data_IF_509961856057
#
_entry.id   IF_509961856057
#
_cell.length_a   1.000
_cell.length_b   1.000
_cell.length_c   1.000
_cell.angle_alpha   90.00
_cell.angle_beta   90.00
_cell.angle_gamma   90.00
#
_symmetry.space_group_name_H-M   'P 1'
#
loop_
_entity.id
_entity.type
_entity.pdbx_description
1 polymer ?
#
# COMPACT_ATOMS: atom_id res chain seq x y z
N UNK A 1 -1.46 8.17 38.08
CA UNK A 1 -2.19 8.39 37.64
C UNK A 1 -2.05 7.29 36.06
N UNK A 2 -3.19 6.96 36.04
CA UNK A 2 -3.64 5.67 35.53
C UNK A 2 -3.78 5.11 34.28
N UNK A 3 -3.86 6.58 33.59
CA UNK A 3 -4.09 6.95 32.19
C UNK A 3 -2.77 6.78 31.38
N UNK A 4 -3.47 6.27 29.93
CA UNK A 4 -2.15 5.90 28.95
C UNK A 4 -2.40 7.49 27.71
N UNK A 5 -3.56 8.08 27.86
CA UNK A 5 -4.05 9.36 27.04
C UNK A 5 -2.93 10.25 27.20
N UNK A 6 -2.71 11.07 28.08
CA UNK A 6 -1.31 11.57 28.13
C UNK A 6 -0.09 11.30 27.24
N UNK A 7 0.40 9.91 27.46
CA UNK A 7 1.34 9.44 26.97
C UNK A 7 1.23 9.33 25.67
N UNK A 8 0.24 9.44 25.10
CA UNK A 8 0.08 8.91 23.50
C UNK A 8 -0.11 10.67 22.67
N UNK A 9 -0.72 11.51 23.67
CA UNK A 9 -0.32 13.00 23.54
C UNK A 9 0.99 13.47 23.55
N UNK A 10 1.54 12.87 24.62
CA UNK A 10 3.24 13.31 23.96
C UNK A 10 3.87 13.13 23.02
N UNK A 11 3.70 11.49 22.94
CA UNK A 11 4.12 10.75 21.35
C UNK A 11 3.59 11.48 20.20
N UNK A 12 2.48 12.15 19.87
CA UNK A 12 1.74 12.63 19.41
C UNK A 12 2.45 13.87 18.71
N UNK A 13 2.67 15.24 20.05
CA UNK A 13 3.58 16.11 19.86
C UNK A 13 5.13 15.75 19.38
N UNK A 14 5.38 14.72 19.54
CA UNK A 14 6.86 14.64 19.16
C UNK A 14 7.08 14.34 17.99
N UNK A 15 6.16 13.77 17.33
CA UNK A 15 5.64 13.35 15.60
C UNK A 15 5.85 14.69 14.75
N UNK A 16 4.94 15.18 15.69
CA UNK A 16 4.24 16.76 15.17
C UNK A 16 5.51 17.71 14.84
N UNK A 17 6.15 18.02 16.20
CA UNK A 17 7.23 18.77 16.20
C UNK A 17 8.44 18.41 15.70
N UNK A 18 9.14 16.99 15.33
CA UNK A 18 10.27 16.32 14.67
C UNK A 18 9.48 16.96 13.22
N UNK A 19 8.73 17.44 12.48
CA UNK A 19 8.21 17.70 11.27
C UNK A 19 8.15 16.43 10.53
N UNK A 20 8.17 15.42 11.05
CA UNK A 20 8.70 13.92 9.69
C UNK A 20 6.66 13.86 9.21
N UNK A 21 5.77 13.94 9.93
CA UNK A 21 4.54 13.99 9.06
C UNK A 21 4.46 15.12 7.89
N UNK A 22 4.72 16.47 8.19
CA UNK A 22 4.76 17.72 7.54
C UNK A 22 5.70 17.00 6.29
N UNK A 23 6.91 16.17 6.05
CA UNK A 23 7.91 15.63 5.02
C UNK A 23 6.64 14.89 4.19
N UNK A 24 6.35 13.61 4.98
CA UNK A 24 5.44 13.05 4.17
C UNK A 24 4.05 13.33 3.77
N UNK A 25 3.53 14.52 4.05
CA UNK A 25 2.24 15.53 2.95
C UNK A 25 3.14 16.21 2.20
N UNK A 26 4.16 16.67 2.77
CA UNK A 26 5.15 17.32 1.17
C UNK A 26 5.43 16.37 0.14
N UNK A 27 5.86 15.32 0.22
CA UNK A 27 5.98 14.35 -0.14
C UNK A 27 4.81 13.92 -1.34
N UNK A 28 3.75 13.61 -0.62
CA UNK A 28 2.76 13.50 -1.87
C UNK A 28 2.43 14.52 -2.25
N UNK A 29 2.54 16.27 -1.54
CA UNK A 29 1.82 17.39 -2.55
C UNK A 29 2.99 17.68 -3.62
N UNK A 30 4.12 16.96 -3.80
CA UNK A 30 5.10 16.64 -4.62
C UNK A 30 4.66 15.89 -6.18
N UNK A 31 4.11 14.46 -5.23
CA UNK A 31 4.56 13.50 -5.87
C UNK A 31 2.73 13.13 -6.79
N UNK A 32 1.81 13.95 -6.13
CA UNK A 32 0.28 13.56 -7.10
C UNK A 32 0.26 14.41 -7.71
N UNK A 33 0.28 16.09 -7.39
CA UNK A 33 0.52 16.55 -9.13
C UNK A 33 1.18 16.12 -10.04
N UNK A 34 2.86 15.56 -10.00
CA UNK A 34 3.70 14.88 -10.96
C UNK A 34 2.73 13.70 -11.32
N UNK A 35 1.92 12.73 -10.79
CA UNK A 35 1.26 11.84 -11.69
C UNK A 35 0.38 11.98 -11.87
N UNK A 36 -0.44 13.35 -11.70
CA UNK A 36 -1.66 14.15 -11.99
C UNK A 36 -1.48 14.39 -13.60
N UNK A 37 -0.28 14.90 -13.56
CA UNK A 37 0.39 15.76 -14.73
C UNK A 37 0.78 14.82 -16.30
N UNK A 38 1.17 13.52 -15.40
CA UNK A 38 1.67 12.25 -16.53
C UNK A 38 0.34 11.64 -16.98
N UNK A 39 -0.24 11.16 -16.33
CA UNK A 39 -2.13 11.15 -16.68
C UNK A 39 -2.56 11.80 -17.52
N UNK A 40 -3.24 13.06 -17.28
CA UNK A 40 -3.21 14.08 -18.28
C UNK A 40 -2.68 14.02 -19.31
N UNK A 41 -1.40 14.11 -19.79
CA UNK A 41 -0.88 14.41 -20.83
C UNK A 41 -0.99 12.63 -21.91
N UNK A 42 -1.01 11.58 -20.63
CA UNK A 42 -1.25 10.48 -21.73
C UNK A 42 -2.95 10.39 -22.21
N UNK A 43 -3.76 10.74 -21.02
CA UNK A 43 -4.79 10.77 -21.80
C UNK A 43 -5.25 12.13 -23.06
N UNK A 44 -4.57 12.94 -23.11
CA UNK A 44 -4.51 13.88 -24.38
C UNK A 44 -3.74 13.06 -25.70
N UNK A 45 -2.91 12.31 -25.27
CA UNK A 45 -1.83 11.35 -26.28
C UNK A 45 -2.70 10.71 -26.92
N UNK A 46 -3.72 10.02 -26.15
CA UNK A 46 -4.33 8.75 -26.35
C UNK A 46 -5.85 9.58 -27.15
N UNK A 47 -6.46 10.51 -26.77
CA UNK A 47 -7.25 11.67 -27.47
C UNK A 47 -6.91 11.47 -29.16
N UNK A 48 -5.72 12.17 -28.82
CA UNK A 48 -4.85 12.48 -30.40
C UNK A 48 -4.69 10.94 -31.62
N UNK A 49 -4.67 10.20 -30.52
CA UNK A 49 -4.25 8.99 -31.12
C UNK A 49 -5.68 8.15 -32.26
N UNK A 50 -7.01 7.81 -30.78
CA UNK A 50 -7.79 6.90 -31.07
C UNK A 50 -8.68 8.10 -31.68
N UNK A 51 -9.29 9.26 -30.93
CA UNK A 51 -10.34 10.11 -30.79
C UNK A 51 -11.25 10.12 -29.72
N UNK A 52 -11.93 10.58 -29.42
CA UNK A 52 -13.08 10.62 -28.19
C UNK A 52 -13.61 9.31 -28.00
N UNK A 53 -13.67 8.13 -28.84
CA UNK A 53 -14.18 6.83 -28.42
C UNK A 53 -13.50 5.90 -27.77
N UNK A 54 -13.72 5.75 -26.40
CA UNK A 54 -12.62 5.04 -25.38
C UNK A 54 -12.96 3.63 -25.65
N UNK A 55 -13.68 3.18 -26.42
CA UNK A 55 -13.84 1.94 -27.03
C UNK A 55 -12.80 1.16 -28.31
N UNK A 56 -12.15 2.21 -28.97
CA UNK A 56 -10.87 2.09 -29.99
C UNK A 56 -9.73 1.86 -29.17
N UNK A 57 -9.56 2.68 -28.18
CA UNK A 57 -8.30 2.58 -27.40
C UNK A 57 -8.26 1.33 -26.89
N UNK A 58 -9.61 0.83 -26.14
CA UNK A 58 -9.65 -0.28 -24.87
C UNK A 58 -9.24 -1.59 -26.21
N UNK A 59 -9.84 -1.23 -27.49
CA UNK A 59 -9.60 -2.70 -28.52
C UNK A 59 -8.07 -2.70 -28.56
N UNK A 60 -7.85 -1.48 -28.85
CA UNK A 60 -6.62 -1.10 -29.59
C UNK A 60 -5.54 -2.30 -28.23
N UNK A 61 -5.83 -1.46 -26.83
CA UNK A 61 -5.27 -2.41 -25.51
C UNK A 61 -5.43 -3.90 -25.84
N UNK A 62 -6.13 -4.18 -25.75
CA UNK A 62 -6.52 -5.65 -25.88
C UNK A 62 -5.81 -6.62 -26.97
N UNK A 63 -5.77 -6.45 -28.32
CA UNK A 63 -5.18 -6.65 -29.54
C UNK A 63 -3.82 -6.55 -29.85
N UNK A 64 -2.90 -5.45 -29.22
CA UNK A 64 -1.54 -5.27 -28.84
C UNK A 64 -1.57 -6.60 -27.60
N UNK A 65 -1.76 -6.68 -26.47
CA UNK A 65 -2.03 -7.31 -25.78
C UNK A 65 -1.81 -9.26 -25.96
N UNK A 66 -2.89 -9.59 -26.90
CA UNK A 66 -3.34 -11.09 -27.33
C UNK A 66 -1.88 -10.28 -28.49
N UNK A 67 -1.08 -10.23 -29.16
CA UNK A 67 -0.21 -9.87 -30.22
C UNK A 67 1.18 -10.37 -29.24
N UNK A 68 1.43 -9.67 -28.31
CA UNK A 68 2.37 -10.22 -27.15
C UNK A 68 1.94 -11.27 -26.75
N UNK A 69 0.70 -12.05 -26.70
CA UNK A 69 1.29 -13.69 -25.95
C UNK A 69 1.87 -14.55 -27.05
N UNK A 70 1.51 -14.14 -28.34
CA UNK A 70 1.85 -15.17 -29.21
C UNK A 70 3.89 -14.81 -29.22
N UNK A 71 4.51 -13.91 -28.71
CA UNK A 71 5.45 -13.91 -28.47
C UNK A 71 6.41 -14.54 -27.92
N UNK A 72 7.34 -15.10 -28.39
CA UNK A 72 8.31 -16.02 -27.37
C UNK A 72 9.21 -15.17 -26.55
N UNK A 73 9.42 -13.77 -26.81
CA UNK A 73 10.32 -12.97 -25.93
C UNK A 73 9.90 -12.51 -24.77
N UNK A 74 8.23 -13.05 -24.40
CA UNK A 74 7.56 -12.79 -22.96
C UNK A 74 7.33 -13.90 -22.34
N UNK A 75 7.81 -14.01 -20.89
CA UNK A 75 8.23 -15.20 -20.28
C UNK A 75 6.69 -15.52 -19.56
N UNK A 76 6.71 -16.23 -19.60
CA UNK A 76 5.08 -16.90 -19.58
C UNK A 76 4.69 -16.53 -18.15
N UNK A 77 5.01 -16.23 -17.08
CA UNK A 77 4.79 -15.65 -15.60
C UNK A 77 4.29 -14.25 -16.39
N UNK A 78 4.30 -13.43 -17.14
CA UNK A 78 3.95 -12.51 -17.62
C UNK A 78 3.02 -12.44 -18.42
N UNK A 79 2.63 -13.78 -19.37
CA UNK A 79 1.60 -13.78 -19.88
C UNK A 79 0.65 -14.37 -19.38
N UNK A 80 0.35 -14.68 -18.38
CA UNK A 80 -0.99 -15.08 -17.85
C UNK A 80 -1.28 -13.34 -16.85
N UNK A 81 -0.41 -12.54 -16.90
CA UNK A 81 -0.76 -11.30 -16.53
C UNK A 81 -1.74 -10.78 -17.38
N UNK A 82 -1.09 -11.13 -18.74
CA UNK A 82 -1.78 -10.55 -20.14
C UNK A 82 -3.01 -10.85 -20.53
N UNK A 83 -3.03 -12.49 -20.48
CA UNK A 83 -4.39 -12.88 -20.08
C UNK A 83 -5.39 -12.93 -19.76
N UNK A 84 -5.56 -12.47 -18.36
CA UNK A 84 -6.25 -12.15 -17.95
C UNK A 84 -6.60 -10.47 -17.89
N UNK A 85 -5.24 -9.61 -17.80
CA UNK A 85 -5.95 -8.20 -18.80
C UNK A 85 -6.49 -8.15 -19.76
N UNK A 86 -6.45 -8.88 -20.88
CA UNK A 86 -7.26 -8.96 -21.96
C UNK A 86 -8.50 -9.43 -21.66
N UNK A 87 -8.98 -10.84 -21.04
CA UNK A 87 -10.32 -11.22 -20.65
C UNK A 87 -10.98 -10.21 -19.73
N UNK A 88 -10.39 -9.94 -18.12
CA UNK A 88 -10.76 -8.30 -18.00
C UNK A 88 -11.53 -6.98 -18.75
N UNK A 89 -10.67 -6.63 -20.05
CA UNK A 89 -10.86 -5.46 -20.67
C UNK A 89 -11.89 -5.60 -21.54
N UNK A 90 -12.19 -6.90 -22.24
CA UNK A 90 -13.22 -8.02 -22.99
C UNK A 90 -14.28 -7.56 -22.06
N UNK A 91 -14.31 -8.06 -20.88
CA UNK A 91 -15.69 -8.14 -19.99
C UNK A 91 -15.82 -6.39 -19.75
N UNK A 92 -15.01 -5.86 -19.50
CA UNK A 92 -15.57 -4.07 -19.52
C UNK A 92 -16.07 -3.68 -21.42
N UNK A 93 -15.40 -3.90 -22.16
CA UNK A 93 -15.98 -3.44 -23.66
C UNK A 93 -17.68 -4.10 -23.63
N UNK A 94 -17.70 -5.68 -23.34
CA UNK A 94 -19.00 -6.25 -23.47
C UNK A 94 -20.13 -5.67 -22.75
N UNK A 95 -20.01 -5.31 -21.39
CA UNK A 95 -20.78 -4.58 -20.59
C UNK A 95 -21.04 -2.83 -20.89
N UNK A 96 -20.32 -2.02 -21.83
CA UNK A 96 -20.23 -0.90 -22.51
C UNK A 96 -19.90 0.18 -20.97
N UNK A 97 -18.92 -0.30 -20.15
CA UNK A 97 -18.06 0.42 -18.98
C UNK A 97 -16.46 1.01 -19.50
N UNK A 98 -16.69 1.60 -19.46
CA UNK A 98 -15.43 2.80 -19.59
C UNK A 98 -14.45 2.24 -18.10
N UNK A 99 -13.34 1.15 -17.88
CA UNK A 99 -12.40 1.42 -16.88
C UNK A 99 -11.54 2.52 -16.44
N UNK A 100 -11.29 3.54 -18.24
CA UNK A 100 -10.47 4.36 -17.57
C UNK A 100 -10.92 5.92 -17.81
N UNK A 101 -12.21 6.31 -17.86
CA UNK A 101 -12.57 7.06 -17.59
C UNK A 101 -12.14 8.16 -17.12
N UNK A 102 -11.78 9.03 -17.28
CA UNK A 102 -11.41 10.41 -17.06
C UNK A 102 -12.01 11.11 -15.92
N UNK A 103 -11.09 11.16 -14.74
CA UNK A 103 -11.99 11.90 -13.44
C UNK A 103 -10.86 11.79 -12.08
N UNK A 104 -11.17 12.09 -11.34
CA UNK A 104 -10.51 13.09 -10.14
C UNK A 104 -10.51 11.58 -9.19
N UNK A 105 -11.73 10.74 -9.24
CA UNK A 105 -12.15 9.75 -8.42
C UNK A 105 -11.92 8.56 -9.16
N UNK A 106 -11.46 8.37 -10.48
CA UNK A 106 -10.97 7.05 -11.31
C UNK A 106 -9.19 7.25 -11.02
N UNK A 107 -8.41 8.53 -10.76
CA UNK A 107 -7.15 8.84 -10.65
C UNK A 107 -6.98 8.27 -9.76
N UNK A 108 -7.90 9.03 -8.25
CA UNK A 108 -7.36 8.10 -7.16
C UNK A 108 -7.44 6.70 -6.36
N UNK A 109 -7.97 6.40 -7.13
CA UNK A 109 -8.14 4.86 -7.57
C UNK A 109 -7.47 4.29 -7.87
N UNK A 110 -6.70 4.77 -9.22
CA UNK A 110 -5.59 4.01 -9.32
C UNK A 110 -4.14 4.54 -8.96
N UNK A 111 -4.07 5.97 -8.18
CA UNK A 111 -2.85 6.21 -7.19
C UNK A 111 -2.86 4.95 -6.03
N UNK A 112 -4.03 5.05 -4.88
CA UNK A 112 -4.05 4.14 -4.45
C UNK A 112 -3.82 3.08 -4.48
N UNK A 113 -4.18 2.29 -5.47
CA UNK A 113 -3.59 0.43 -6.44
C UNK A 113 -2.31 0.98 -6.45
N UNK A 114 -1.38 1.98 -7.13
CA UNK A 114 0.03 1.70 -7.14
C UNK A 114 0.72 1.85 -6.46
N UNK A 115 0.31 2.67 -5.67
CA UNK A 115 1.07 3.17 -4.27
C UNK A 115 1.04 1.99 -3.19
N UNK A 116 0.14 1.30 -3.21
CA UNK A 116 -0.51 0.26 -2.08
C UNK A 116 0.51 -0.78 -1.35
N UNK A 117 2.05 -1.08 -2.73
CA UNK A 117 2.44 -2.26 -1.84
C UNK A 117 3.72 -1.74 -1.51
N UNK A 118 4.38 -0.43 -2.21
CA UNK A 118 5.52 0.13 -1.57
C UNK A 118 5.65 2.01 -1.49
N UNK A 119 4.86 2.48 -2.07
CA UNK A 119 4.92 4.12 -2.23
C UNK A 119 4.33 4.33 -0.45
N UNK A 120 3.05 4.40 -0.18
CA UNK A 120 2.39 4.45 1.03
C UNK A 120 2.93 3.55 2.43
N UNK A 121 3.75 2.47 2.32
CA UNK A 121 4.41 1.58 3.38
C UNK A 121 5.75 2.25 3.46
N UNK A 122 6.53 2.46 2.27
CA UNK A 122 7.46 3.57 2.28
C UNK A 122 7.18 4.71 3.45
N UNK A 123 6.44 5.52 3.24
CA UNK A 123 6.18 6.69 3.71
C UNK A 123 5.78 6.55 5.28
N UNK A 124 4.89 5.08 5.74
CA UNK A 124 4.54 4.74 6.80
C UNK A 124 5.90 4.39 7.46
N UNK A 125 6.89 3.75 7.16
CA UNK A 125 8.05 3.21 7.93
C UNK A 125 8.84 4.30 8.06
N UNK A 126 8.69 5.46 8.14
CA UNK A 126 9.95 6.43 7.94
C UNK A 126 9.56 7.39 9.27
N UNK A 127 8.15 7.20 9.61
CA UNK A 127 7.66 7.41 10.85
C UNK A 127 7.67 6.43 12.17
N UNK A 128 7.53 4.88 11.92
CA UNK A 128 7.77 3.99 12.44
C UNK A 128 8.90 3.58 13.06
N UNK A 129 9.82 3.62 11.93
CA UNK A 129 11.33 3.68 12.44
C UNK A 129 12.11 4.47 13.44
N UNK A 130 11.52 5.40 13.51
CA UNK A 130 11.95 6.39 14.38
C UNK A 130 11.09 6.28 15.93
N UNK A 131 9.87 6.02 16.15
CA UNK A 131 9.25 6.10 17.54
C UNK A 131 10.51 5.54 18.83
N UNK A 132 11.26 4.76 18.42
CA UNK A 132 12.18 4.10 19.82
C UNK A 132 13.68 4.08 19.30
N UNK A 133 14.15 3.93 18.37
CA UNK A 133 15.23 4.31 17.94
C UNK A 133 15.90 5.70 18.17
N UNK A 134 14.98 7.04 17.49
CA UNK A 134 15.56 8.16 18.10
C UNK A 134 15.50 8.43 19.57
N UNK A 135 14.48 8.06 20.53
CA UNK A 135 14.96 8.59 21.86
C UNK A 135 16.26 7.41 22.56
N UNK A 136 16.68 6.83 21.96
CA UNK A 136 18.02 5.88 21.99
C UNK A 136 18.99 6.89 21.33
N UNK A 137 19.08 7.22 20.89
CA UNK A 137 20.04 8.47 19.57
C UNK A 137 20.25 9.49 20.64
N UNK A 138 19.12 10.08 20.75
CA UNK A 138 19.07 11.55 21.86
C UNK A 138 19.01 11.25 22.79
N UNK A 139 19.48 9.76 23.87
CA UNK A 139 19.77 9.77 25.29
C UNK A 139 18.32 10.03 26.01
N UNK A 140 17.54 10.84 25.30
CA UNK A 140 15.77 10.88 26.26
C UNK A 140 15.13 9.50 26.58
N UNK A 141 15.96 8.22 26.49
CA UNK A 141 15.54 6.90 26.38
C UNK A 141 15.37 7.06 28.32
N UNK A 142 16.68 7.24 28.87
CA UNK A 142 16.44 7.32 30.05
C UNK A 142 15.62 7.81 31.18
N UNK A 143 15.21 9.57 30.62
CA UNK A 143 14.58 10.49 31.17
C UNK A 143 13.07 9.85 31.12
N UNK A 144 12.60 9.04 30.19
CA UNK A 144 11.84 8.60 30.05
C UNK A 144 11.39 7.33 31.13
N UNK A 145 11.97 6.49 31.32
CA UNK A 145 12.26 5.16 32.11
C UNK A 145 12.64 5.89 34.08
N UNK A 146 13.18 6.77 34.19
CA UNK A 146 13.52 7.53 35.16
C UNK A 146 11.76 7.56 35.88
N UNK A 147 10.71 7.75 34.88
CA UNK A 147 9.47 8.29 35.57
C UNK A 147 8.67 7.15 36.06
N UNK A 148 7.84 7.58 37.04
CA UNK A 148 7.18 6.05 37.60
C UNK A 148 6.32 5.35 37.02
N UNK A 149 6.69 5.39 35.88
CA UNK A 149 5.75 4.41 34.47
C UNK A 149 5.69 3.28 34.37
N UNK A 150 4.87 2.12 33.90
CA UNK A 150 5.33 0.71 33.77
C UNK A 150 6.00 0.86 32.17
N UNK A 151 6.44 -0.10 31.95
CA UNK A 151 7.71 0.24 30.31
C UNK A 151 6.44 -0.15 29.25
N UNK A 152 5.73 -0.87 29.91
CA UNK A 152 4.40 -1.70 28.60
C UNK A 152 3.72 -0.46 28.42
N UNK A 153 3.38 0.76 29.55
CA UNK A 153 2.21 1.85 29.15
C UNK A 153 3.11 2.52 28.09
N UNK A 154 4.36 2.83 28.33
CA UNK A 154 5.28 3.73 27.37
C UNK A 154 5.23 2.69 25.82
N UNK A 155 5.36 1.76 25.89
CA UNK A 155 5.58 1.37 24.63
C UNK A 155 3.72 1.09 23.68
N UNK A 156 3.07 0.69 24.67
CA UNK A 156 1.60 0.79 24.41
C UNK A 156 0.69 2.01 23.42
N UNK A 157 1.66 3.04 24.40
CA UNK A 157 1.30 4.61 23.88
C UNK A 157 1.61 4.70 22.28
N UNK A 158 3.25 4.78 22.06
CA UNK A 158 3.89 4.87 20.58
C UNK A 158 3.16 3.71 19.74
N UNK A 159 2.57 2.83 19.89
CA UNK A 159 1.63 1.62 19.33
C UNK A 159 -0.05 2.62 18.98
N UNK A 160 -0.34 2.76 19.93
CA UNK A 160 -1.52 3.72 19.37
C UNK A 160 -1.29 4.71 18.83
N UNK A 161 -0.24 5.82 18.60
CA UNK A 161 0.05 6.72 18.46
C UNK A 161 0.60 6.42 16.91
N UNK A 162 1.26 5.43 16.80
CA UNK A 162 1.72 4.58 15.28
C UNK A 162 0.15 4.44 14.40
N UNK A 163 -0.56 3.74 14.86
CA UNK A 163 -1.69 3.60 14.54
C UNK A 163 -2.35 4.85 13.79
N UNK A 164 -2.60 5.70 14.43
CA UNK A 164 -3.48 7.48 14.87
C UNK A 164 -2.44 7.88 13.27
N UNK A 165 -1.07 7.63 12.95
CA UNK A 165 -0.69 8.12 11.94
C UNK A 165 -0.66 7.29 10.92
N UNK A 166 -0.83 6.04 11.35
CA UNK A 166 -0.64 5.21 9.62
C UNK A 166 -1.80 5.64 8.98
N UNK A 167 -3.18 5.80 9.86
CA UNK A 167 -4.66 6.37 9.56
C UNK A 167 -5.11 7.29 8.68
N UNK A 168 -4.16 8.51 9.78
CA UNK A 168 -3.84 9.56 9.16
C UNK A 168 -3.19 9.67 7.67
N UNK A 169 -2.34 8.95 7.45
CA UNK A 169 -0.95 8.52 6.13
C UNK A 169 -2.30 8.14 5.18
N UNK A 170 -2.93 7.37 5.55
CA UNK A 170 -4.20 6.88 4.23
C UNK A 170 -4.68 8.01 3.88
N UNK A 171 -5.64 8.50 5.25
CA UNK A 171 -6.48 9.34 4.73
C UNK A 171 -5.93 10.59 4.15
N UNK A 172 -4.89 11.47 4.16
CA UNK A 172 -4.24 12.32 3.49
C UNK A 172 -3.96 12.21 2.33
N UNK A 173 -3.71 10.60 2.16
CA UNK A 173 -3.50 10.22 0.53
C UNK A 173 -4.54 10.54 -0.46
N UNK A 174 -5.58 9.90 0.68
CA UNK A 174 -6.71 10.19 -0.20
C UNK A 174 -7.42 11.27 -0.93
N UNK A 175 -7.19 12.40 0.46
CA UNK A 175 -7.90 13.86 0.05
C UNK A 175 -6.98 14.36 -0.95
N UNK A 176 -5.51 14.14 -0.56
CA UNK A 176 -4.56 14.89 -1.25
C UNK A 176 -5.14 14.59 -2.89
N UNK A 177 -5.02 12.89 -3.17
CA UNK A 177 -5.46 12.88 -4.61
C UNK A 177 -6.79 13.32 -5.12
N UNK A 178 -7.61 13.09 -4.60
CA UNK A 178 -8.80 13.20 -4.76
C UNK A 178 -8.81 14.88 -5.50
N UNK A 179 -8.39 15.69 -4.57
CA UNK A 179 -8.46 17.31 -4.38
C UNK A 179 -7.48 17.43 -5.70
N UNK A 180 -6.38 17.42 -5.74
CA UNK A 180 -5.47 17.38 -7.16
C UNK A 180 -6.15 16.83 -8.52
N UNK A 181 -6.29 15.79 -8.19
CA UNK A 181 -6.87 15.54 -9.68
C UNK A 181 -8.48 15.84 -9.81
N UNK A 182 -9.18 15.66 -8.78
CA UNK A 182 -10.41 16.56 -9.13
C UNK A 182 -10.19 18.18 -9.85
N UNK A 183 -9.53 18.91 -9.43
CA UNK A 183 -8.94 19.93 -9.77
C UNK A 183 -8.48 19.76 -11.39
N UNK A 184 -7.85 18.83 -12.03
CA UNK A 184 -7.43 18.72 -12.91
C UNK A 184 -8.60 17.65 -14.52
N UNK A 185 -9.20 16.93 -13.53
CA UNK A 185 -9.98 15.90 -14.30
C UNK A 185 -11.83 16.12 -13.93
N UNK A 186 -11.99 16.77 -12.74
CA UNK A 186 -13.32 17.07 -12.19
C UNK A 186 -13.37 16.26 -11.16
N UNK A 187 -14.38 16.58 -9.89
CA UNK A 187 -14.56 15.90 -9.05
C UNK A 187 -15.93 15.12 -9.22
N UNK A 188 -16.38 14.69 -10.58
CA UNK A 188 -17.23 13.32 -10.49
C UNK A 188 -16.88 12.44 -10.88
N UNK A 189 -17.60 11.00 -10.86
CA UNK A 189 -17.19 9.85 -11.09
C UNK A 189 -17.60 8.75 -9.85
N UNK A 190 -17.78 9.18 -8.79
CA UNK A 190 -18.04 8.36 -7.22
C UNK A 190 -19.11 6.77 -7.92
N UNK A 191 -19.87 7.24 -8.83
CA UNK A 191 -20.72 5.95 -9.20
C UNK A 191 -20.60 5.58 -10.31
N UNK A 192 -19.42 5.47 -10.96
CA UNK A 192 -18.77 4.90 -11.98
C UNK A 192 -18.53 3.45 -11.61
N UNK A 193 -18.97 2.53 -12.25
CA UNK A 193 -19.05 1.10 -12.36
C UNK A 193 -17.67 0.39 -12.33
N UNK A 194 -17.37 -0.07 -11.39
CA UNK A 194 -16.20 -0.86 -11.31
C UNK A 194 -16.17 -2.18 -10.96
N UNK A 195 -15.93 -3.28 -11.97
CA UNK A 195 -16.14 -4.77 -11.60
C UNK A 195 -14.77 -5.27 -10.92
N UNK A 196 -15.68 -6.19 -10.17
CA UNK A 196 -14.90 -6.92 -8.96
C UNK A 196 -15.14 -8.39 -9.08
N UNK A 197 -14.22 -9.31 -8.56
CA UNK A 197 -14.71 -10.84 -7.93
C UNK A 197 -14.22 -11.34 -9.44
N UNK A 198 -13.07 -10.90 -10.34
CA UNK A 198 -12.67 -11.78 -11.39
C UNK A 198 -11.83 -13.12 -10.93
N UNK A 199 -11.75 -13.85 -10.66
CA UNK A 199 -11.02 -15.06 -10.18
C UNK A 199 -9.61 -15.46 -11.16
N UNK A 200 -8.89 -14.63 -11.13
CA UNK A 200 -7.78 -15.90 -12.53
C UNK A 200 -7.26 -16.75 -12.01
N UNK A 201 -7.56 -17.78 -12.95
CA UNK A 201 -7.03 -19.28 -12.86
C UNK A 201 -6.20 -19.59 -13.70
N UNK A 202 -5.79 -20.66 -14.23
CA UNK A 202 -4.28 -21.30 -14.95
C UNK A 202 -4.67 -21.53 -16.21
N UNK A 203 -5.82 -21.14 -16.89
CA UNK A 203 -6.76 -21.54 -18.36
C UNK A 203 -6.95 -20.45 -18.71
N UNK A 204 -7.80 -19.59 -17.91
CA UNK A 204 -8.42 -18.51 -17.71
C UNK A 204 -9.16 -17.51 -16.16
N UNK A 205 -9.86 -16.46 -16.84
CA UNK A 205 -10.14 -15.97 -15.39
C UNK A 205 -11.71 -16.51 -15.20
N UNK A 206 -12.43 -16.97 -14.33
CA UNK A 206 -13.40 -17.44 -13.63
C UNK A 206 -14.15 -15.95 -13.97
N UNK A 207 -14.99 -15.58 -14.32
CA UNK A 207 -16.00 -14.51 -14.49
C UNK A 207 -17.45 -14.85 -13.65
N UNK A 208 -17.64 -16.20 -13.22
CA UNK A 208 -19.27 -16.30 -12.49
C UNK A 208 -19.29 -15.48 -11.21
N UNK A 209 -18.44 -15.25 -10.98
CA UNK A 209 -18.80 -14.21 -9.26
C UNK A 209 -18.08 -12.78 -9.61
N UNK A 210 -18.18 -11.89 -11.14
CA UNK A 210 -17.85 -10.44 -11.56
C UNK A 210 -19.22 -10.11 -11.16
N UNK A 211 -18.93 -8.86 -10.56
CA UNK A 211 -20.13 -8.06 -10.41
C UNK A 211 -20.02 -6.61 -9.97
N UNK A 212 -20.64 -5.65 -10.46
CA UNK A 212 -20.69 -4.32 -10.70
C UNK A 212 -20.94 -3.48 -8.95
N UNK A 213 -19.68 -2.86 -8.68
CA UNK A 213 -19.47 -2.24 -7.62
C UNK A 213 -19.69 -0.41 -7.95
N UNK A 214 -19.80 0.37 -7.21
CA UNK A 214 -19.70 1.82 -7.18
C UNK A 214 -18.36 2.13 -7.03
N UNK A 215 -17.46 3.20 -7.45
CA UNK A 215 -16.22 3.28 -7.52
C UNK A 215 -15.89 3.83 -5.80
N UNK A 216 -16.93 4.49 -5.70
CA UNK A 216 -16.64 5.06 -3.57
C UNK A 216 -16.61 3.76 -3.13
N UNK A 217 -17.11 2.68 -3.36
CA UNK A 217 -17.25 1.22 -2.42
C UNK A 217 -15.84 0.57 -2.31
N UNK A 218 -15.38 0.58 -3.89
CA UNK A 218 -14.60 -0.01 -3.79
C UNK A 218 -13.00 0.93 -3.94
N UNK A 219 -12.68 2.36 -3.44
CA UNK A 219 -11.90 2.83 -2.63
C UNK A 219 -11.97 2.58 -1.43
N UNK A 220 -13.23 2.60 -0.70
CA UNK A 220 -12.85 2.17 0.67
C UNK A 220 -12.63 0.83 0.85
N UNK A 221 -12.68 -0.26 0.30
CA UNK A 221 -12.19 -1.52 -0.15
C UNK A 221 -10.96 -1.58 -0.06
N UNK A 222 -9.94 -0.41 -1.02
CA UNK A 222 -8.75 -0.17 -1.11
C UNK A 222 -8.32 0.13 -0.06
N UNK A 223 -8.99 1.38 0.69
CA UNK A 223 -8.33 2.28 1.65
C UNK A 223 -8.47 0.67 2.87
N UNK A 224 -9.04 0.28 3.28
CA UNK A 224 -9.12 -0.72 3.99
C UNK A 224 -7.96 -1.91 4.27
N UNK A 225 -7.43 -2.06 2.85
CA UNK A 225 -6.55 -3.03 2.80
C UNK A 225 -4.99 -2.22 3.02
N UNK A 226 -5.03 -1.18 2.00
CA UNK A 226 -4.23 -0.47 2.17
C UNK A 226 -3.20 0.09 3.85
N UNK A 227 -4.65 0.33 4.38
CA UNK A 227 -4.89 0.64 6.08
C UNK A 227 -3.57 -0.53 7.04
N UNK A 228 -4.29 -1.53 6.36
CA UNK A 228 -3.92 -2.95 7.41
C UNK A 228 -2.59 -3.20 6.73
N UNK A 229 -2.03 -3.05 5.52
CA UNK A 229 -0.91 -3.04 4.70
C UNK A 229 0.37 -2.49 5.54
N UNK A 230 -0.12 -1.17 5.73
CA UNK A 230 0.71 0.30 6.28
C UNK A 230 0.88 -0.03 7.59
N UNK A 231 -0.43 -0.58 8.75
CA UNK A 231 -0.15 -0.70 10.14
C UNK A 231 0.98 -2.12 10.09
N UNK A 232 1.04 -2.82 9.37
CA UNK A 232 1.58 -4.65 9.41
C UNK A 232 2.77 -3.97 8.81
N UNK A 233 3.22 -3.26 7.78
CA UNK A 233 4.67 -2.58 7.62
C UNK A 233 5.04 -1.39 9.17
N UNK A 234 4.62 -0.43 9.27
CA UNK A 234 4.08 0.28 10.50
C UNK A 234 4.79 -0.77 11.95
N UNK A 235 4.08 -1.93 12.17
CA UNK A 235 4.48 -2.76 13.09
C UNK A 235 5.97 -2.91 12.97
N UNK A 236 6.26 -3.66 11.75
CA UNK A 236 7.79 -4.15 11.85
C UNK A 236 8.83 -3.50 11.55
N UNK A 237 8.76 -2.23 11.46
CA UNK A 237 9.20 -0.97 11.55
C UNK A 237 9.22 -0.42 12.40
N UNK A 238 8.43 -0.50 13.38
CA UNK A 238 8.49 -0.41 14.73
C UNK A 238 9.33 -1.45 15.81
N UNK A 239 9.53 -2.61 15.28
CA UNK A 239 10.12 -3.56 16.15
C UNK A 239 11.83 -3.98 15.46
N UNK A 240 11.94 -3.40 14.66
CA UNK A 240 13.34 -2.68 14.41
C UNK A 240 13.69 -1.86 14.81
N UNK A 241 12.99 -0.59 15.21
CA UNK A 241 12.77 0.69 15.75
C UNK A 241 13.62 0.30 17.36
N UNK A 242 13.03 -1.22 18.20
CA UNK A 242 12.90 -1.37 19.37
C UNK A 242 14.23 -2.07 19.15
N UNK A 243 14.62 -2.83 18.23
CA UNK A 243 15.58 -3.51 18.45
C UNK A 243 16.93 -3.34 17.99
N UNK A 244 17.14 -2.20 17.07
CA UNK A 244 18.36 -1.48 16.76
C UNK A 244 18.08 0.02 17.56
N UNK A 245 19.93 0.26 18.00
CA UNK A 245 20.14 1.12 18.48
C UNK A 245 19.70 3.09 17.48
N UNK A 246 20.01 2.70 16.11
CA UNK A 246 20.29 4.03 15.38
C UNK A 246 18.95 3.71 14.50
N UNK A 247 18.58 5.07 14.08
CA UNK A 247 17.07 5.76 13.17
C UNK A 247 17.94 4.99 11.71
N UNK A 248 18.83 5.56 11.31
CA UNK A 248 19.61 5.48 10.39
C UNK A 248 19.60 3.98 9.93
N UNK A 249 19.83 3.00 10.62
CA UNK A 249 20.06 1.70 10.08
C UNK A 249 18.43 1.23 10.49
N UNK A 250 17.48 1.67 10.95
CA UNK A 250 16.30 1.07 11.28
C UNK A 250 15.88 1.46 10.32
N UNK A 251 15.92 2.41 9.25
CA UNK A 251 15.12 3.02 8.06
C UNK A 251 15.77 2.21 6.47
N UNK A 252 16.95 2.27 7.01
CA UNK A 252 18.08 1.27 6.16
C UNK A 252 17.47 0.18 5.82
N UNK A 253 16.95 -0.96 6.78
CA UNK A 253 16.91 -2.25 7.11
C UNK A 253 15.54 -2.58 6.41
N UNK A 254 14.12 -1.81 7.15
CA UNK A 254 13.11 -1.92 6.56
C UNK A 254 12.70 -1.34 4.91
N UNK A 255 13.85 -0.21 4.32
CA UNK A 255 13.69 0.27 3.28
C UNK A 255 14.25 -0.92 2.03
N UNK A 256 15.24 -2.63 2.67
CA UNK A 256 16.02 -2.59 1.99
C UNK A 256 14.52 -4.07 1.93
N UNK A 257 14.41 -3.77 2.75
CA UNK A 257 13.09 -5.06 3.06
C UNK A 257 11.92 -4.96 2.12
N UNK A 258 11.85 -3.76 1.84
CA UNK A 258 10.45 -3.20 1.16
C UNK A 258 10.80 -3.42 -0.54
N UNK A 259 11.88 -2.86 -1.02
CA UNK A 259 12.50 -2.84 -2.17
C UNK A 259 13.11 -4.31 -2.58
N UNK A 260 13.36 -5.20 -1.63
CA UNK A 260 13.64 -6.79 -1.88
C UNK A 260 12.11 -7.06 -2.04
N UNK A 261 11.23 -7.23 -1.47
CA UNK A 261 10.16 -7.70 -1.41
C UNK A 261 9.49 -7.27 -3.23
N UNK A 262 9.47 -5.69 -3.18
CA UNK A 262 9.20 -5.87 -5.01
C UNK A 262 10.08 -6.60 -5.88
N UNK A 263 10.97 -6.42 -5.76
CA UNK A 263 11.96 -7.38 -6.68
C UNK A 263 11.55 -9.02 -6.74
N UNK A 264 11.34 -9.64 -5.48
CA UNK A 264 10.85 -11.34 -5.34
C UNK A 264 9.31 -11.13 -5.47
N UNK A 265 8.69 -10.29 -5.55
CA UNK A 265 7.22 -10.59 -6.10
C UNK A 265 7.29 -10.93 -7.80
N UNK A 266 8.01 -9.73 -8.12
CA UNK A 266 8.35 -10.06 -9.61
C UNK A 266 9.11 -11.54 -10.23
N UNK A 267 10.16 -12.02 -9.35
CA UNK A 267 10.66 -12.74 -9.64
C UNK A 267 10.19 -14.24 -9.08
N UNK A 268 9.26 -14.19 -8.08
CA UNK A 268 9.47 -15.59 -7.08
C UNK A 268 8.18 -16.62 -7.79
N UNK A 269 7.83 -16.50 -8.73
CA UNK A 269 7.19 -17.18 -9.45
C UNK A 269 7.25 -18.86 -8.92
N UNK A 270 8.56 -18.98 -9.21
CA UNK A 270 9.42 -20.08 -9.26
C UNK A 270 9.60 -20.79 -7.85
N UNK A 271 9.99 -20.10 -6.38
CA UNK A 271 9.53 -19.81 -5.05
C UNK A 271 8.76 -19.97 -4.18
N UNK A 272 8.01 -21.25 -3.99
CA UNK A 272 6.44 -21.41 -3.72
C UNK A 272 6.78 -20.82 -2.05
N UNK A 273 7.62 -21.40 -1.65
CA UNK A 273 8.29 -20.91 -0.12
C UNK A 273 8.16 -18.90 0.00
N UNK A 274 8.25 -18.48 -0.35
CA UNK A 274 8.48 -16.96 -0.67
C UNK A 274 6.94 -16.22 -0.41
N UNK A 275 5.55 -16.96 -0.40
CA UNK A 275 4.72 -16.49 0.03
C UNK A 275 4.07 -16.33 1.49
N UNK A 276 5.21 -16.65 2.12
CA UNK A 276 4.78 -16.84 3.47
C UNK A 276 5.76 -15.64 3.91
N UNK A 277 6.97 -14.79 3.54
CA UNK A 277 7.62 -13.58 3.78
C UNK A 277 6.20 -12.65 3.88
N UNK A 278 6.54 -11.48 4.20
CA UNK A 278 5.08 -10.43 4.66
C UNK A 278 5.46 -9.15 3.52
N UNK A 279 6.92 -8.92 2.53
CA UNK A 279 6.86 -8.44 1.57
C UNK A 279 6.24 -8.90 0.41
N UNK A 280 6.19 -9.94 0.65
CA UNK A 280 5.50 -10.51 -1.01
C UNK A 280 3.66 -10.48 -1.06
N UNK A 281 3.61 -10.07 0.36
CA UNK A 281 2.08 -10.06 0.36
C UNK A 281 1.76 -8.41 0.61
N UNK A 282 2.07 -7.40 0.40
CA UNK A 282 1.78 -6.20 0.38
C UNK A 282 0.75 -5.62 -0.45
N UNK A 283 0.48 -6.30 -1.63
CA UNK A 283 -0.42 -5.98 -3.05
C UNK A 283 -1.69 -6.55 -2.46
N UNK A 284 -2.00 -6.37 -1.89
CA UNK A 284 -3.70 -6.43 -1.14
C UNK A 284 -4.65 -6.66 -2.19
N UNK A 285 -4.74 -4.68 -2.47
CA UNK A 285 -5.19 -4.06 -3.84
C UNK A 285 -5.47 -4.90 -4.71
N UNK A 286 -4.21 -5.85 -5.69
CA UNK A 286 -4.57 -6.25 -6.81
C UNK A 286 -5.81 -7.80 -6.47
N UNK A 287 -6.03 -8.02 -5.56
CA UNK A 287 -7.01 -9.08 -5.04
C UNK A 287 -8.44 -8.64 -5.35
N UNK A 288 -8.48 -7.54 -5.29
CA UNK A 288 -9.76 -6.35 -5.58
C UNK A 288 -10.17 -6.10 -6.75
N UNK A 289 -8.89 -5.95 -7.76
CA UNK A 289 -8.79 -5.84 -9.00
C UNK A 289 -8.70 -7.14 -9.97
N UNK A 290 -8.56 -8.78 -9.40
CA UNK A 290 -8.59 -9.38 -9.71
C UNK A 290 -7.09 -10.06 -10.78
N UNK A 291 -5.92 -9.21 -10.17
CA UNK A 291 -4.92 -9.66 -10.64
C UNK A 291 -4.38 -10.96 -10.68
N UNK A 292 -3.84 -11.56 -11.75
CA UNK A 292 -3.02 -12.61 -11.00
C UNK A 292 -2.19 -12.48 -9.64
N UNK A 293 -2.45 -13.67 -8.63
CA UNK A 293 -1.44 -13.67 -7.79
C UNK A 293 0.54 -13.97 -8.18
N UNK A 294 0.91 -13.52 -7.23
CA UNK A 294 2.69 -13.76 -7.81
C UNK A 294 3.01 -15.01 -7.75
N UNK A 295 2.70 -16.14 -6.85
CA UNK A 295 3.06 -17.09 -6.54
C UNK A 295 1.76 -17.62 -6.39
N UNK A 296 1.61 -19.15 -7.13
CA UNK A 296 0.65 -20.39 -6.95
C UNK A 296 0.03 -20.66 -5.08
N UNK A 297 -1.44 -20.59 -5.29
CA UNK A 297 -1.93 -20.71 -3.66
C UNK A 297 -1.69 -19.44 -2.75
N UNK A 298 -1.63 -18.48 -3.23
CA UNK A 298 -1.83 -17.32 -2.51
C UNK A 298 -3.16 -16.47 -2.78
N UNK A 299 -3.86 -16.37 -1.69
CA UNK A 299 -5.30 -15.73 -1.61
C UNK A 299 -5.55 -14.48 -0.96
N UNK A 300 -6.42 -13.74 -0.94
CA UNK A 300 -6.42 -12.80 -0.34
C UNK A 300 -6.35 -13.24 1.30
N UNK A 301 -7.54 -14.25 1.88
CA UNK A 301 -7.48 -14.69 2.89
C UNK A 301 -6.41 -15.10 3.62
N UNK A 302 -5.50 -15.81 2.53
CA UNK A 302 -4.08 -16.23 3.06
C UNK A 302 -3.32 -15.42 3.43
N UNK A 303 -2.98 -14.08 2.61
CA UNK A 303 -2.07 -12.65 2.40
C UNK A 303 -2.56 -12.24 3.57
N UNK A 304 -3.93 -12.29 3.88
CA UNK A 304 -3.87 -11.04 5.15
C UNK A 304 -3.65 -12.38 6.41
N UNK A 305 -3.81 -13.64 6.50
CA UNK A 305 -3.19 -14.48 7.46
C UNK A 305 -1.20 -13.78 7.84
N UNK A 306 -0.83 -14.20 6.60
CA UNK A 306 0.16 -14.11 6.40
C UNK A 306 0.93 -12.98 7.33
N UNK A 307 0.23 -11.64 6.91
CA UNK A 307 0.59 -10.03 7.18
C UNK A 307 -0.20 -10.13 8.89
N UNK A 308 -1.18 -10.91 9.81
CA UNK A 308 -1.38 -10.65 10.81
C UNK A 308 -0.43 -11.09 11.77
N UNK A 309 -0.22 -12.50 11.11
CA UNK A 309 0.97 -13.13 11.77
C UNK A 309 2.53 -12.49 11.93
N UNK A 310 2.91 -11.32 10.76
CA UNK A 310 4.06 -10.98 10.92
C UNK A 310 4.01 -9.82 12.04
N UNK A 311 2.43 -9.28 11.69
CA UNK A 311 2.12 -8.13 12.33
C UNK A 311 2.23 -8.53 14.36
N UNK A 312 1.58 -9.48 14.38
CA UNK A 312 1.36 -10.09 16.09
C UNK A 312 2.96 -10.71 16.08
N UNK A 313 3.98 -11.37 15.68
CA UNK A 313 5.20 -12.03 15.90
C UNK A 313 6.01 -9.87 16.46
N UNK A 314 5.77 -9.64 15.61
CA UNK A 314 6.76 -7.45 15.44
C UNK A 314 6.05 -7.15 17.01
N UNK A 315 4.64 -7.00 17.47
CA UNK A 315 4.25 -6.72 18.23
C UNK A 315 5.00 -7.43 20.35
N UNK A 316 4.53 -8.96 19.86
CA UNK A 316 5.43 -9.60 21.12
C UNK A 316 7.01 -9.76 20.96
N UNK A 317 7.80 -9.72 19.89
CA UNK A 317 9.11 -9.46 20.19
C UNK A 317 9.32 -7.74 20.80
N UNK A 318 8.66 -6.90 20.16
CA UNK A 318 8.99 -5.53 20.67
C UNK A 318 8.40 -5.12 21.90
N UNK A 319 7.51 -5.80 22.66
CA UNK A 319 7.42 -5.96 24.54
C UNK A 319 8.07 -6.45 25.07
N UNK A 320 8.32 -7.82 24.54
CA UNK A 320 9.53 -8.63 25.46
C UNK A 320 10.68 -8.11 24.96
N UNK A 321 11.41 -7.75 24.50
CA UNK A 321 12.75 -7.38 24.02
C UNK A 321 12.91 -5.75 25.03
N UNK A 322 11.78 -4.76 24.93
CA UNK A 322 11.70 -3.52 25.40
C UNK A 322 11.36 -3.59 26.76
N UNK A 323 10.47 -4.48 27.16
CA UNK A 323 10.31 -5.02 28.83
C UNK A 323 11.76 -5.69 29.38
N UNK A 324 12.15 -6.88 28.71
CA UNK A 324 13.57 -7.15 29.38
C UNK A 324 14.62 -6.52 29.51
N UNK A 325 14.82 -5.90 28.19
CA UNK A 325 16.30 -5.26 27.98
C UNK A 325 16.51 -4.24 29.26
N UNK A 326 17.79 -4.55 29.63
CA UNK A 326 18.93 -3.22 30.71
C UNK A 326 18.83 -1.81 29.76
N UNK A 327 18.84 -0.84 29.99
CA UNK A 327 18.07 0.38 29.36
C UNK A 327 20.41 0.80 29.97
N UNK A 328 20.76 0.30 31.20
CA UNK A 328 22.18 0.95 31.27
C UNK A 328 23.31 0.28 30.61
N UNK A 329 23.52 -0.28 29.62
CA UNK A 329 24.12 -0.84 28.20
C UNK A 329 24.63 -0.47 27.04
#
# INVERSE_FOLDING_TARGET
MNSIWPLVQNETIKIIKKKRFYVVLLVLLVLVPMFTYAQMRQAQENRTKFGEDWRVELQQAITDNQNSLGSDRVPEEWKKYRRVFVQQMQYYLENDVNPNEPGGVTFTREFLDNSSSLFIPLLIMTIASDLVSAERTGGTIKMLLTRPIRRWKVLLSKLITLTMFVSLIVVSTFIISYVISGAAFGYSGFNIPVFTGFQPGDTGTDMSSVHAIAQWQFILMQMGLIWFVGLTVGLLAFMVSVLVRSTAASIVIMMAALIAGTILTNMAASWSTAKYLFMVNLGLTNYLSGSPAPIEGMTLPFSLGVLAVWALASVIVSFAVFTKRDVLN
#
